data_IF_224118897898
#
_entry.id   IF_224118897898
#
_cell.length_a   1.000
_cell.length_b   1.000
_cell.length_c   1.000
_cell.angle_alpha   90.00
_cell.angle_beta   90.00
_cell.angle_gamma   90.00
#
_symmetry.space_group_name_H-M   'P 1'
#
loop_
_entity.id
_entity.type
_entity.pdbx_description
1 polymer ?
#
# COMPACT_ATOMS: atom_id res chain seq x y z
N UNK A 1 -9.29 -19.35 -22.55
CA UNK A 1 -8.29 -18.72 -22.67
C UNK A 1 -8.25 -18.61 -21.79
N UNK A 2 -7.72 -17.68 -20.23
CA UNK A 2 -6.93 -17.63 -19.00
C UNK A 2 -7.70 -15.93 -19.23
N UNK A 3 -8.22 -14.84 -18.78
CA UNK A 3 -8.23 -14.01 -18.50
C UNK A 3 -7.38 -12.95 -17.60
N UNK A 4 -5.83 -12.70 -18.49
CA UNK A 4 -5.05 -11.98 -17.79
C UNK A 4 -5.69 -10.38 -17.57
N UNK A 5 -6.05 -10.05 -16.05
CA UNK A 5 -6.33 -9.03 -15.85
C UNK A 5 -5.10 -8.26 -15.74
N UNK A 6 -4.75 -7.46 -16.52
CA UNK A 6 -3.62 -6.27 -16.58
C UNK A 6 -3.98 -5.10 -15.56
N UNK A 7 -3.66 -5.65 -14.65
CA UNK A 7 -3.98 -4.41 -13.31
C UNK A 7 -2.34 -3.18 -13.49
N UNK A 8 -2.25 -2.32 -14.21
CA UNK A 8 -1.23 -1.02 -13.87
C UNK A 8 -1.66 -1.15 -12.19
N UNK A 9 -0.27 -0.47 -11.68
CA UNK A 9 -0.59 0.16 -10.39
C UNK A 9 -1.09 1.24 -10.44
N UNK A 10 -2.57 1.05 -9.46
CA UNK A 10 -3.56 1.86 -8.69
C UNK A 10 -3.19 2.96 -7.64
N UNK A 11 -2.75 4.12 -7.55
CA UNK A 11 -2.32 4.60 -6.23
C UNK A 11 -3.37 5.85 -6.10
N UNK A 12 -4.23 6.02 -5.25
CA UNK A 12 -5.21 6.73 -4.65
C UNK A 12 -4.47 7.54 -3.54
N UNK A 13 -4.34 8.79 -2.89
CA UNK A 13 -3.90 9.16 -1.75
C UNK A 13 -5.06 10.46 -1.21
N UNK A 14 -5.82 10.41 0.36
CA UNK A 14 -6.02 11.74 0.64
C UNK A 14 -4.77 12.99 0.34
N UNK A 15 -5.68 13.86 -0.11
CA UNK A 15 -4.59 15.22 -0.09
C UNK A 15 -3.79 15.56 1.70
N UNK A 16 -4.55 15.39 2.41
CA UNK A 16 -3.69 15.42 3.89
C UNK A 16 -2.62 14.23 4.17
N UNK A 17 -2.58 13.10 3.25
CA UNK A 17 -1.63 12.29 3.67
C UNK A 17 -0.69 11.89 2.48
N UNK A 18 0.52 11.55 3.07
CA UNK A 18 1.85 11.42 2.89
C UNK A 18 1.84 9.94 2.58
N UNK A 19 2.29 9.26 0.88
CA UNK A 19 2.85 8.31 0.36
C UNK A 19 4.19 8.88 -0.60
N UNK A 20 5.43 7.93 0.09
CA UNK A 20 6.37 8.16 -0.81
C UNK A 20 7.13 6.16 -0.57
N UNK A 21 7.56 6.29 -1.89
CA UNK A 21 7.93 4.94 -2.58
C UNK A 21 9.08 5.38 -3.51
N UNK A 22 10.06 4.76 -2.62
CA UNK A 22 11.51 4.06 -2.95
C UNK A 22 12.15 2.76 -3.61
N UNK A 23 10.83 1.87 -3.57
CA UNK A 23 11.13 0.77 -3.86
C UNK A 23 10.15 0.40 -5.09
N UNK A 24 10.01 -1.19 -5.24
CA UNK A 24 9.31 -1.90 -6.33
C UNK A 24 8.17 -2.02 -6.46
N UNK A 25 7.25 -1.16 -6.92
CA UNK A 25 5.50 -1.50 -6.88
C UNK A 25 5.16 -2.21 -8.39
N UNK A 26 4.72 -3.76 -8.33
CA UNK A 26 3.65 -3.83 -9.50
C UNK A 26 2.93 -4.40 -9.37
N UNK A 27 1.14 -4.37 -10.15
CA UNK A 27 0.15 -5.11 -10.28
C UNK A 27 -0.63 -4.74 -8.65
N UNK A 28 -0.25 -3.51 -7.85
CA UNK A 28 -0.37 -2.89 -6.73
C UNK A 28 -1.59 -2.32 -6.68
N UNK A 29 -2.38 -1.76 -5.58
CA UNK A 29 -3.39 -1.22 -5.51
C UNK A 29 -2.97 -0.47 -4.00
N UNK A 30 -3.30 0.56 -4.29
CA UNK A 30 -2.51 1.57 -2.98
C UNK A 30 -4.05 2.44 -2.75
N UNK A 31 -4.87 2.41 -1.74
CA UNK A 31 -6.05 3.79 -1.29
C UNK A 31 -6.01 4.03 0.17
N UNK A 32 -5.13 5.19 0.00
CA UNK A 32 -5.25 6.32 1.41
C UNK A 32 -6.29 6.93 1.26
N UNK A 33 -7.20 6.51 2.45
CA UNK A 33 -8.87 6.97 2.60
C UNK A 33 -8.95 7.71 4.28
N UNK A 34 -8.78 8.93 4.17
CA UNK A 34 -8.64 9.49 5.09
C UNK A 34 -7.32 10.40 5.28
N UNK A 35 -7.38 11.12 6.49
CA UNK A 35 -6.45 12.79 6.57
C UNK A 35 -4.96 12.27 7.67
N UNK A 36 -3.93 12.64 7.49
CA UNK A 36 -2.47 12.46 8.34
C UNK A 36 -2.17 10.80 8.56
N UNK A 37 -2.56 10.45 7.17
CA UNK A 37 -2.21 9.16 6.88
C UNK A 37 -0.39 8.94 6.33
N UNK A 38 0.34 7.96 6.59
CA UNK A 38 1.66 7.66 6.19
C UNK A 38 1.91 6.60 5.74
N UNK A 39 1.82 6.46 4.46
CA UNK A 39 2.78 5.25 3.76
C UNK A 39 4.46 5.01 3.02
N UNK A 40 5.11 4.90 3.85
CA UNK A 40 6.76 4.76 3.07
C UNK A 40 6.80 2.77 2.60
N UNK A 41 7.31 2.96 1.46
CA UNK A 41 8.00 2.32 0.92
C UNK A 41 9.97 2.14 0.59
N UNK A 42 10.41 1.54 1.09
CA UNK A 42 11.85 1.91 1.23
C UNK A 42 12.36 1.62 0.26
N UNK A 43 13.37 1.64 -0.29
CA UNK A 43 14.22 1.16 -1.27
C UNK A 43 14.83 0.09 -1.51
N UNK A 44 14.40 -1.11 -2.32
CA UNK A 44 15.02 -2.69 -2.47
C UNK A 44 13.60 -2.93 -2.23
N UNK A 45 12.82 -2.63 -1.90
CA UNK A 45 11.70 -3.21 -0.96
C UNK A 45 10.65 -3.57 -2.48
N UNK A 46 10.32 -5.27 -2.51
CA UNK A 46 9.43 -4.92 -3.96
C UNK A 46 8.02 -6.00 -3.12
N UNK A 47 7.24 -5.03 -3.62
CA UNK A 47 5.95 -5.08 -3.59
C UNK A 47 4.80 -5.86 -5.04
N UNK A 48 4.71 -7.07 -4.97
CA UNK A 48 3.82 -7.73 -6.28
C UNK A 48 2.58 -8.39 -5.93
N UNK A 49 1.78 -7.51 -6.86
CA UNK A 49 0.06 -8.23 -6.79
C UNK A 49 -0.55 -7.65 -5.13
N UNK A 50 -0.51 -6.30 -4.74
CA UNK A 50 -1.19 -6.31 -3.62
C UNK A 50 -2.29 -4.91 -3.13
N UNK A 51 -3.08 -5.11 -3.02
CA UNK A 51 -4.46 -4.20 -2.34
C UNK A 51 -4.25 -3.91 -1.05
N UNK A 52 -3.15 -2.51 -0.69
CA UNK A 52 -3.56 -1.75 0.15
C UNK A 52 -4.11 -1.03 0.59
N UNK A 53 -5.10 -1.25 1.72
CA UNK A 53 -6.29 0.17 2.19
C UNK A 53 -5.70 0.88 3.50
N UNK A 54 -5.01 1.96 3.76
CA UNK A 54 -5.35 2.79 4.86
C UNK A 54 -6.68 3.50 4.85
N UNK A 55 -6.75 3.61 5.99
CA UNK A 55 -8.59 3.71 6.43
C UNK A 55 -8.66 4.96 8.01
N UNK A 56 -9.55 5.87 8.16
CA UNK A 56 -9.64 6.31 9.20
C UNK A 56 -8.16 7.58 9.15
N UNK A 57 -7.78 7.90 10.76
CA UNK A 57 -7.06 9.01 10.64
C UNK A 57 -5.38 8.49 11.40
N UNK A 58 -4.39 9.87 10.87
CA UNK A 58 -3.37 9.48 12.31
C UNK A 58 -2.50 8.06 12.00
N UNK A 59 -2.60 6.93 11.08
CA UNK A 59 -2.17 5.82 10.38
C UNK A 59 -0.50 5.80 10.00
N UNK A 60 0.32 5.14 10.41
CA UNK A 60 1.90 4.78 9.98
C UNK A 60 1.84 3.91 9.18
N UNK A 61 2.37 3.23 8.28
CA UNK A 61 2.85 2.11 7.76
C UNK A 61 3.94 2.21 6.73
N UNK A 62 5.05 1.58 7.41
CA UNK A 62 6.35 1.70 6.34
C UNK A 62 6.67 -0.13 5.99
N UNK A 63 6.88 -0.22 4.76
CA UNK A 63 8.00 -1.38 4.25
C UNK A 63 9.00 -0.89 4.36
N UNK A 64 10.12 -1.75 5.09
CA UNK A 64 11.04 -1.68 5.25
C UNK A 64 12.02 -2.40 3.86
N UNK A 65 13.47 -1.66 3.62
CA UNK A 65 14.31 -2.50 2.68
C UNK A 65 14.36 -3.76 3.18
N UNK A 66 14.52 -4.36 1.48
CA UNK A 66 14.87 -5.92 1.41
C UNK A 66 13.31 -6.55 1.31
N UNK A 67 11.90 -6.06 2.04
CA UNK A 67 11.30 -6.96 2.05
C UNK A 67 10.72 -7.02 1.00
N UNK A 68 10.70 -8.37 0.43
CA UNK A 68 10.18 -9.30 -0.49
C UNK A 68 8.50 -9.85 -0.24
N UNK A 69 7.51 -9.40 -1.12
CA UNK A 69 5.75 -9.60 -0.46
C UNK A 69 5.81 -9.82 -1.78
N UNK A 70 5.34 -11.46 -2.50
CA UNK A 70 4.78 -11.58 -3.54
C UNK A 70 3.18 -12.32 -3.21
N UNK A 71 2.22 -12.00 -2.55
CA UNK A 71 1.45 -12.67 -2.16
C UNK A 71 0.37 -12.59 -3.61
N UNK A 72 -0.42 -13.40 -3.68
CA UNK A 72 -1.52 -13.52 -4.87
C UNK A 72 -3.04 -12.57 -4.56
N UNK A 73 -2.78 -12.31 -2.84
CA UNK A 73 -3.58 -10.95 -2.12
C UNK A 73 -3.15 -11.50 -0.75
N UNK A 74 -3.01 -9.95 -0.28
CA UNK A 74 -2.94 -10.16 1.39
C UNK A 74 -3.66 -8.47 1.35
N UNK A 75 -4.70 -8.74 2.22
CA UNK A 75 -5.54 -7.37 2.59
C UNK A 75 -4.80 -7.05 4.44
N UNK A 76 -4.09 -6.17 4.54
CA UNK A 76 -3.52 -5.83 5.81
C UNK A 76 -4.56 -4.88 5.64
N UNK A 77 -5.81 -5.26 6.90
CA UNK A 77 -6.00 -3.92 7.75
C UNK A 77 -5.68 -3.54 9.54
N UNK A 78 -4.94 -2.32 9.44
CA UNK A 78 -5.01 -1.92 10.51
C UNK A 78 -6.41 -1.31 11.24
N UNK A 79 -6.64 -1.27 12.50
CA UNK A 79 -7.80 -0.73 12.99
C UNK A 79 -7.12 0.18 14.28
N UNK A 80 -7.40 1.01 13.90
CA UNK A 80 -6.92 2.12 15.42
C UNK A 80 -7.76 1.88 16.65
N UNK A 81 -7.08 1.56 17.70
CA UNK A 81 -7.55 1.32 18.88
C UNK A 81 -8.06 1.95 19.52
N UNK A 82 -9.38 2.82 19.26
CA UNK A 82 -10.02 3.72 19.79
C UNK A 82 -9.95 3.31 21.35
N UNK A 83 -9.88 4.87 22.08
CA UNK A 83 -9.81 5.41 23.18
C UNK A 83 -10.30 4.11 23.82
#
# INVERSE_FOLDING_TARGET
MKNYYHWSNKIEVAKQSVFKCAGYILRTRIAIQGVDNSLEISENARLLNYDIAIKGSGNSLQIESDCVANGNHVSLTMWDKGD
#
